data_IF_696609183167
#
_entry.id   IF_696609183167
#
_cell.length_a   1.000
_cell.length_b   1.000
_cell.length_c   1.000
_cell.angle_alpha   90.00
_cell.angle_beta   90.00
_cell.angle_gamma   90.00
#
_symmetry.space_group_name_H-M   'P 1'
#
loop_
_entity.id
_entity.type
_entity.pdbx_description
1 polymer ?
#
# COMPACT_ATOMS: atom_id res chain seq x y z
N UNK A 1 -18.63 -4.42 47.24
CA UNK A 1 -18.69 -3.27 46.52
C UNK A 1 -19.53 -2.78 45.18
N UNK A 2 -20.16 -1.85 45.29
CA UNK A 2 -20.56 -2.16 43.96
C UNK A 2 -19.75 -1.14 42.92
N UNK A 3 -19.85 -1.99 41.44
CA UNK A 3 -18.87 -2.27 40.54
C UNK A 3 -19.53 -0.97 39.16
N UNK A 4 -20.81 -0.71 39.65
CA UNK A 4 -21.56 0.11 38.23
C UNK A 4 -20.68 1.06 37.57
N UNK A 5 -19.93 1.93 38.53
CA UNK A 5 -19.30 3.11 37.82
C UNK A 5 -17.66 2.63 38.45
N UNK A 6 -16.90 2.36 37.28
CA UNK A 6 -15.20 2.09 37.40
C UNK A 6 -14.40 3.04 36.38
N UNK A 7 -13.53 3.57 36.95
CA UNK A 7 -12.49 3.98 36.41
C UNK A 7 -10.79 3.82 36.27
N UNK A 8 -10.72 3.70 34.80
CA UNK A 8 -9.30 2.60 34.54
C UNK A 8 -8.22 3.97 34.12
N UNK A 9 -7.17 3.93 34.92
CA UNK A 9 -5.83 5.17 33.92
C UNK A 9 -4.97 4.01 33.65
N UNK A 10 -4.73 3.90 31.94
CA UNK A 10 -3.98 3.35 31.45
C UNK A 10 -2.70 4.11 30.45
N UNK A 11 -1.72 3.77 30.62
CA UNK A 11 -0.39 4.17 29.89
C UNK A 11 -0.47 4.52 28.48
N UNK A 12 -1.37 3.55 27.38
CA UNK A 12 -1.27 3.88 26.44
C UNK A 12 -2.68 3.18 25.25
N UNK A 13 -2.83 3.76 24.42
CA UNK A 13 -4.14 3.15 24.00
C UNK A 13 -4.63 1.14 23.30
N UNK A 14 -3.25 0.72 23.51
CA UNK A 14 -3.48 -0.78 23.53
C UNK A 14 -3.27 -0.98 24.85
N UNK A 15 -2.99 -0.81 25.95
CA UNK A 15 -3.49 -1.11 27.08
C UNK A 15 -4.29 -0.84 27.79
N UNK A 16 -5.27 0.32 27.14
CA UNK A 16 -6.65 0.86 27.42
C UNK A 16 -7.08 -0.11 27.27
N UNK A 17 -7.17 -1.03 25.71
CA UNK A 17 -8.17 -2.01 24.92
C UNK A 17 -7.86 -3.15 25.45
N UNK A 18 -6.64 -3.54 25.87
CA UNK A 18 -6.62 -4.70 26.87
C UNK A 18 -7.49 -5.25 28.26
N UNK A 19 -7.29 -3.86 28.72
CA UNK A 19 -7.89 -3.46 30.06
C UNK A 19 -9.45 -3.83 29.87
N UNK A 20 -9.47 -3.03 28.74
CA UNK A 20 -11.32 -3.06 28.55
C UNK A 20 -11.82 -4.31 28.17
N UNK A 21 -11.06 -5.26 27.30
CA UNK A 21 -11.24 -6.83 27.06
C UNK A 21 -11.26 -7.42 28.39
N UNK A 22 -9.98 -7.10 29.42
CA UNK A 22 -10.04 -8.31 30.30
C UNK A 22 -11.39 -7.84 31.75
N UNK A 23 -11.84 -6.16 31.53
CA UNK A 23 -13.14 -5.71 31.99
C UNK A 23 -14.52 -6.61 31.48
N UNK A 24 -14.07 -6.67 30.09
CA UNK A 24 -15.53 -7.38 30.13
C UNK A 24 -15.60 -8.41 30.08
N UNK A 25 -14.79 -9.56 29.78
CA UNK A 25 -14.80 -10.72 30.36
C UNK A 25 -15.18 -10.98 31.81
N UNK A 26 -14.64 -10.27 32.63
CA UNK A 26 -15.11 -10.22 34.30
C UNK A 26 -16.46 -10.54 34.48
N UNK A 27 -17.28 -9.24 33.49
CA UNK A 27 -18.36 -8.69 33.77
C UNK A 27 -19.10 -9.59 33.38
N UNK A 28 -19.18 -10.36 32.04
CA UNK A 28 -19.55 -11.66 31.16
C UNK A 28 -19.51 -13.12 32.49
N UNK A 29 -18.26 -12.80 32.76
CA UNK A 29 -18.47 -13.89 33.81
C UNK A 29 -19.34 -13.62 35.26
N UNK A 30 -19.00 -12.79 35.60
CA UNK A 30 -20.19 -12.23 36.93
C UNK A 30 -21.75 -12.21 36.50
N UNK A 31 -21.77 -11.95 35.42
CA UNK A 31 -22.82 -11.89 34.96
C UNK A 31 -23.51 -12.54 33.38
N UNK A 32 -24.25 -14.23 33.81
CA UNK A 32 -23.90 -14.66 32.55
C UNK A 32 -25.38 -14.06 31.64
N UNK A 33 -26.23 -13.41 32.14
CA UNK A 33 -27.53 -12.64 30.85
C UNK A 33 -27.04 -11.57 29.93
N UNK A 34 -25.62 -10.42 30.28
CA UNK A 34 -25.25 -9.93 29.89
C UNK A 34 -24.47 -10.23 28.33
N UNK A 35 -25.40 -9.74 27.39
CA UNK A 35 -24.73 -10.19 26.34
C UNK A 35 -24.40 -8.93 25.44
N UNK A 36 -23.00 -9.35 24.39
CA UNK A 36 -22.59 -8.58 23.86
C UNK A 36 -23.00 -7.46 23.31
N UNK A 37 -24.25 -7.58 22.64
CA UNK A 37 -25.29 -6.47 21.72
C UNK A 37 -25.38 -5.50 22.73
N UNK A 38 -25.44 -5.33 23.98
CA UNK A 38 -25.66 -4.51 24.95
C UNK A 38 -24.94 -3.87 25.52
N UNK A 39 -24.04 -3.96 24.64
CA UNK A 39 -22.59 -3.10 25.20
C UNK A 39 -22.02 -2.12 24.33
N UNK A 40 -22.15 -1.27 24.79
CA UNK A 40 -21.60 0.40 24.14
C UNK A 40 -20.24 0.39 24.22
N UNK A 41 -19.37 0.85 23.56
CA UNK A 41 -18.13 1.23 23.25
C UNK A 41 -17.97 2.76 22.57
N UNK A 42 -17.72 3.37 23.66
CA UNK A 42 -17.53 4.99 22.79
C UNK A 42 -16.15 5.40 22.61
N UNK A 43 -15.19 6.21 21.58
CA UNK A 43 -13.98 6.64 21.82
C UNK A 43 -14.22 7.77 20.93
N UNK A 44 -13.43 8.99 21.40
CA UNK A 44 -13.50 10.03 20.75
C UNK A 44 -13.02 10.17 19.02
N UNK A 45 -12.04 9.23 18.95
CA UNK A 45 -11.81 9.13 17.97
C UNK A 45 -11.44 7.28 17.52
N UNK A 46 -12.65 6.98 16.88
CA UNK A 46 -12.27 6.07 16.96
C UNK A 46 -11.48 5.32 15.04
N UNK A 47 -11.08 5.78 14.70
CA UNK A 47 -9.65 6.02 13.36
C UNK A 47 -8.78 5.53 14.33
N UNK A 48 -8.23 5.97 15.08
CA UNK A 48 -7.22 5.96 16.25
C UNK A 48 -6.87 4.74 17.01
N UNK A 49 -8.11 4.70 17.18
CA UNK A 49 -8.28 2.98 18.21
C UNK A 49 -8.59 1.71 17.40
N UNK A 50 -8.86 1.89 16.44
CA UNK A 50 -9.45 0.85 15.59
C UNK A 50 -8.22 -0.28 15.08
N UNK A 51 -6.94 0.26 14.86
CA UNK A 51 -5.68 -1.11 14.96
C UNK A 51 -5.62 -2.23 16.33
N UNK A 52 -5.84 -1.10 17.63
CA UNK A 52 -5.88 -1.45 19.15
C UNK A 52 -6.88 -2.93 19.09
N UNK A 53 -8.63 -2.13 18.49
CA UNK A 53 -9.48 -2.99 18.77
C UNK A 53 -9.22 -4.04 17.92
N UNK A 54 -8.95 -3.75 16.94
CA UNK A 54 -8.67 -5.49 16.04
C UNK A 54 -7.78 -6.39 17.07
N UNK A 55 -6.46 -5.62 17.15
CA UNK A 55 -5.11 -6.50 17.52
C UNK A 55 -5.55 -7.25 18.71
N UNK A 56 -6.50 -6.52 19.67
CA UNK A 56 -6.78 -7.45 21.10
C UNK A 56 -7.92 -8.35 20.97
N UNK A 57 -8.97 -7.57 20.00
CA UNK A 57 -10.31 -8.61 19.91
C UNK A 57 -10.33 -9.45 18.40
N UNK A 58 -10.07 -9.55 17.91
CA UNK A 58 -9.92 -10.42 16.79
C UNK A 58 -8.43 -11.06 16.90
N UNK A 59 -7.17 -11.16 17.67
CA UNK A 59 -6.72 -12.15 18.33
C UNK A 59 -6.28 -12.30 19.43
N UNK A 60 -7.89 -12.93 20.09
CA UNK A 60 -7.57 -12.97 21.28
C UNK A 60 -6.30 -13.61 21.73
N UNK A 61 -5.47 -13.67 23.21
CA UNK A 61 -4.77 -14.77 23.90
C UNK A 61 -5.22 -16.16 23.78
N UNK A 62 -3.97 -16.94 23.91
CA UNK A 62 -4.60 -18.47 23.94
C UNK A 62 -4.79 -18.55 25.19
N UNK A 63 -6.15 -18.92 25.55
CA UNK A 63 -7.34 -19.51 26.34
C UNK A 63 -8.39 -18.40 26.82
N UNK A 64 -8.24 -17.02 25.92
CA UNK A 64 -8.88 -15.98 26.07
C UNK A 64 -10.58 -16.47 25.36
N UNK A 65 -11.85 -16.15 25.75
CA UNK A 65 -13.04 -16.49 24.90
C UNK A 65 -13.20 -15.25 23.64
N UNK A 66 -13.66 -15.86 22.86
CA UNK A 66 -13.59 -14.25 21.95
C UNK A 66 -14.85 -13.73 21.96
N UNK A 67 -15.29 -12.26 21.84
CA UNK A 67 -16.17 -11.36 21.95
C UNK A 67 -16.39 -10.87 20.64
N UNK A 68 -17.93 -11.15 20.16
CA UNK A 68 -18.07 -10.59 18.82
C UNK A 68 -18.18 -8.66 18.63
N UNK A 69 -17.86 -8.29 17.85
CA UNK A 69 -17.70 -6.90 18.19
C UNK A 69 -17.95 -5.94 16.75
N UNK A 70 -18.49 -5.20 16.55
CA UNK A 70 -18.28 -4.54 15.07
C UNK A 70 -18.20 -2.92 15.67
N UNK A 71 -17.09 -2.62 14.76
CA UNK A 71 -16.63 -0.93 14.89
C UNK A 71 -17.62 -0.57 13.67
N UNK A 72 -18.23 0.78 14.47
CA UNK A 72 -18.90 1.66 13.54
C UNK A 72 -18.33 3.42 13.40
N UNK A 73 -18.76 3.57 12.55
CA UNK A 73 -18.37 5.40 12.42
C UNK A 73 -16.75 5.47 12.32
N UNK A 74 -16.11 4.35 11.81
CA UNK A 74 -15.02 4.66 10.91
C UNK A 74 -14.83 5.44 9.26
N UNK A 75 -14.40 6.16 9.39
CA UNK A 75 -14.42 7.05 8.06
C UNK A 75 -14.01 6.25 7.34
N UNK A 76 -14.96 6.52 5.56
CA UNK A 76 -14.65 6.22 4.66
C UNK A 76 -13.34 5.82 3.96
N UNK A 77 -11.80 6.72 4.58
CA UNK A 77 -10.65 7.00 4.30
C UNK A 77 -9.87 5.50 4.48
N UNK A 78 -10.38 4.64 5.21
CA UNK A 78 -9.96 3.25 6.04
C UNK A 78 -9.89 2.30 4.76
N UNK A 79 -10.71 1.91 3.82
CA UNK A 79 -11.26 1.59 3.17
C UNK A 79 -11.53 2.06 1.55
N UNK A 80 -11.04 2.94 1.38
CA UNK A 80 -11.58 3.67 -0.52
C UNK A 80 -10.03 3.78 -1.15
N UNK A 81 -9.24 2.70 -1.19
CA UNK A 81 -8.29 2.26 -1.98
C UNK A 81 -8.29 3.15 -3.77
N UNK A 82 -9.40 3.16 -4.47
CA UNK A 82 -9.86 3.78 -5.47
C UNK A 82 -9.84 5.64 -5.78
N UNK A 83 -10.63 6.19 -4.50
CA UNK A 83 -10.53 7.69 -4.23
C UNK A 83 -8.96 8.04 -4.49
N UNK A 84 -8.04 7.67 -3.68
CA UNK A 84 -7.02 7.79 -2.92
C UNK A 84 -6.26 7.84 -4.43
N UNK A 85 -6.26 6.35 -4.77
CA UNK A 85 -5.66 6.39 -6.16
C UNK A 85 -5.84 7.14 -7.40
N UNK A 86 -7.13 7.73 -7.44
CA UNK A 86 -7.65 8.14 -8.36
C UNK A 86 -7.01 9.90 -8.61
N UNK A 87 -6.71 10.19 -6.70
CA UNK A 87 -6.47 11.87 -6.46
C UNK A 87 -4.41 11.29 -6.76
N UNK A 88 -4.52 10.62 -6.50
CA UNK A 88 -2.88 10.06 -6.78
C UNK A 88 -2.45 10.09 -8.26
N UNK A 89 -3.47 9.83 -9.23
CA UNK A 89 -3.25 9.84 -10.84
C UNK A 89 -3.37 10.93 -11.09
N UNK A 90 -4.81 11.78 -10.99
CA UNK A 90 -4.58 13.55 -11.05
C UNK A 90 -3.20 14.17 -11.14
N UNK A 91 -2.50 14.01 -9.26
CA UNK A 91 -1.35 14.76 -8.70
C UNK A 91 0.04 13.78 -10.06
N UNK A 92 0.26 12.62 -10.59
CA UNK A 92 1.10 11.97 -11.58
C UNK A 92 0.85 12.77 -13.06
N UNK A 93 -0.04 13.39 -13.08
CA UNK A 93 -0.86 14.15 -14.38
C UNK A 93 0.20 15.73 -14.38
N UNK A 94 0.07 16.32 -13.59
CA UNK A 94 0.58 17.28 -12.81
C UNK A 94 2.09 17.39 -12.44
N UNK A 95 2.68 15.82 -12.17
CA UNK A 95 4.36 15.67 -11.99
C UNK A 95 5.31 15.34 -12.89
N UNK A 96 6.45 15.09 -12.41
CA UNK A 96 7.36 15.05 -13.41
C UNK A 96 7.78 13.53 -13.69
N UNK A 97 6.68 12.48 -13.25
CA UNK A 97 6.44 11.71 -13.97
C UNK A 97 7.74 10.79 -13.20
N UNK A 98 8.13 11.25 -11.61
CA UNK A 98 9.36 10.37 -10.87
C UNK A 98 8.83 8.71 -11.05
N UNK A 99 10.73 8.52 -10.83
CA UNK A 99 9.86 6.89 -10.70
C UNK A 99 9.42 6.64 -9.25
N UNK A 100 9.64 7.04 -8.22
CA UNK A 100 8.71 6.84 -7.18
C UNK A 100 7.55 7.10 -7.57
N UNK A 101 7.01 8.43 -7.88
CA UNK A 101 5.44 8.39 -8.36
C UNK A 101 4.41 7.77 -8.89
N UNK A 102 5.72 6.62 -9.77
CA UNK A 102 4.79 5.89 -10.98
C UNK A 102 4.62 4.54 -10.41
N UNK A 103 5.84 3.97 -9.26
CA UNK A 103 5.70 2.98 -8.87
C UNK A 103 4.92 2.41 -7.77
N UNK A 104 4.57 3.79 -7.04
CA UNK A 104 3.43 3.97 -5.93
C UNK A 104 1.97 4.09 -6.53
N UNK A 105 1.99 4.18 -7.54
CA UNK A 105 0.93 4.40 -8.48
C UNK A 105 0.39 2.80 -8.83
N UNK A 106 1.70 2.24 -9.48
CA UNK A 106 1.56 0.27 -9.59
C UNK A 106 0.84 -0.10 -8.52
N UNK A 107 1.60 -0.07 -7.20
CA UNK A 107 1.61 -0.67 -6.31
C UNK A 107 0.41 -0.74 -5.60
N UNK A 108 -0.99 0.52 -6.52
CA UNK A 108 -1.95 0.74 -5.53
C UNK A 108 -2.95 -0.66 -6.47
N UNK A 109 -3.98 -1.18 -5.18
CA UNK A 109 -4.51 -1.89 -5.33
C UNK A 109 -5.89 -2.30 -6.54
N UNK A 110 -6.39 -1.05 -6.93
CA UNK A 110 -6.81 -0.82 -8.29
C UNK A 110 -6.38 -0.90 -9.49
N UNK A 111 -4.94 -0.45 -9.42
CA UNK A 111 -3.91 -0.26 -10.55
C UNK A 111 -3.57 -1.97 -10.84
N UNK A 112 -3.02 -2.57 -9.74
CA UNK A 112 -2.63 -3.92 -9.60
C UNK A 112 -3.98 -4.83 -10.05
N UNK A 113 -5.06 -4.50 -10.25
CA UNK A 113 -6.05 -5.46 -10.38
C UNK A 113 -6.07 -4.81 -12.11
N UNK A 114 -6.06 -3.63 -12.48
CA UNK A 114 -6.62 -3.63 -13.66
C UNK A 114 -5.74 -3.44 -14.45
N UNK A 115 -4.37 -4.34 -14.58
CA UNK A 115 -3.12 -4.52 -15.38
C UNK A 115 -2.36 -6.00 -15.00
N UNK A 116 -3.32 -6.27 -13.89
CA UNK A 116 -2.86 -7.73 -13.41
C UNK A 116 -1.49 -7.97 -12.88
N UNK A 117 -1.00 -7.04 -11.93
CA UNK A 117 0.01 -6.73 -12.08
C UNK A 117 -0.15 -7.78 -10.45
N UNK A 118 1.00 -8.78 -10.36
CA UNK A 118 1.42 -9.50 -8.95
C UNK A 118 3.00 -8.53 -8.19
N UNK A 119 3.03 -8.94 -7.37
CA UNK A 119 4.05 -8.29 -6.25
C UNK A 119 5.33 -8.73 -7.17
N UNK A 120 5.70 -10.16 -7.44
CA UNK A 120 6.90 -10.43 -8.31
C UNK A 120 6.97 -9.71 -9.41
N UNK A 121 5.42 -9.11 -10.23
CA UNK A 121 6.13 -8.73 -11.58
C UNK A 121 6.20 -7.30 -10.97
N UNK A 122 5.79 -6.89 -9.83
CA UNK A 122 5.85 -4.93 -9.63
C UNK A 122 7.63 -4.93 -9.10
N UNK A 123 8.26 -6.02 -8.26
CA UNK A 123 9.57 -5.96 -8.54
C UNK A 123 10.22 -6.06 -9.68
N UNK A 124 9.78 -6.80 -10.49
CA UNK A 124 10.69 -6.78 -12.01
C UNK A 124 10.48 -5.42 -12.40
N UNK A 125 9.52 -4.89 -12.71
CA UNK A 125 9.53 -3.78 -13.20
C UNK A 125 10.10 -2.71 -12.54
N UNK A 126 10.43 -3.09 -11.20
CA UNK A 126 11.75 -1.71 -10.36
C UNK A 126 12.74 -2.00 -10.69
N UNK A 127 13.54 -3.19 -11.29
CA UNK A 127 14.30 -3.67 -11.25
C UNK A 127 14.82 -3.26 -13.22
N UNK A 128 14.25 -3.17 -13.47
CA UNK A 128 14.18 -2.90 -15.08
C UNK A 128 14.32 -1.70 -15.26
N UNK A 129 13.86 -0.87 -14.33
CA UNK A 129 13.59 0.91 -13.97
C UNK A 129 15.05 1.17 -13.47
N UNK A 130 15.48 0.38 -12.56
CA UNK A 130 16.94 0.92 -11.98
C UNK A 130 18.13 0.64 -13.27
N UNK A 131 17.78 -0.72 -13.68
CA UNK A 131 18.87 -0.88 -14.60
C UNK A 131 19.20 -0.21 -15.95
N UNK A 132 17.90 0.31 -16.34
CA UNK A 132 18.08 1.32 -17.77
C UNK A 132 17.96 2.65 -17.09
N UNK A 133 18.21 2.77 -15.79
CA UNK A 133 18.23 4.26 -14.80
C UNK A 133 17.18 5.21 -15.34
N UNK A 134 15.94 4.84 -15.59
CA UNK A 134 14.87 5.66 -15.60
C UNK A 134 14.73 6.07 -14.27
N UNK A 135 14.74 7.89 -14.55
CA UNK A 135 14.85 8.72 -13.14
C UNK A 135 13.44 9.42 -13.51
N UNK A 136 12.69 10.13 -14.10
CA UNK A 136 11.96 10.47 -14.61
C UNK A 136 11.87 11.43 -15.96
N UNK A 137 10.24 12.09 -15.97
CA UNK A 137 9.84 12.64 -17.45
C UNK A 137 9.31 11.25 -18.33
N UNK A 138 8.06 11.69 -19.39
CA UNK A 138 7.91 11.48 -20.25
C UNK A 138 9.31 10.80 -21.29
N UNK A 139 9.33 11.87 -21.48
CA UNK A 139 9.89 12.02 -23.05
C UNK A 139 11.15 13.20 -23.42
N UNK A 140 12.01 13.61 -24.21
CA UNK A 140 12.70 14.92 -24.37
C UNK A 140 12.01 16.68 -24.18
N UNK A 141 10.60 15.84 -25.05
CA UNK A 141 9.52 17.32 -25.21
C UNK A 141 9.21 17.63 -23.89
N UNK A 142 8.59 16.75 -23.38
CA UNK A 142 8.07 17.41 -21.33
C UNK A 142 8.88 17.63 -20.52
N UNK A 143 9.77 17.59 -21.14
CA UNK A 143 11.47 18.20 -20.40
C UNK A 143 11.40 19.75 -20.98
N UNK A 144 11.31 19.57 -22.21
CA UNK A 144 11.29 21.28 -23.01
C UNK A 144 9.95 22.00 -22.38
N UNK A 145 9.36 21.62 -22.25
CA UNK A 145 7.66 22.33 -21.82
C UNK A 145 8.25 22.66 -20.53
N UNK A 146 8.59 22.19 -19.86
CA UNK A 146 8.93 22.18 -18.11
C UNK A 146 10.12 23.24 -18.39
N UNK A 147 10.84 23.93 -19.55
CA UNK A 147 11.87 24.73 -19.51
C UNK A 147 12.80 24.47 -19.76
N UNK A 148 13.43 23.03 -19.54
CA UNK A 148 14.95 22.10 -19.65
C UNK A 148 15.42 21.84 -20.42
N UNK A 149 16.39 21.51 -20.91
CA UNK A 149 17.02 21.14 -22.43
C UNK A 149 16.32 19.87 -22.66
N UNK A 150 16.05 19.73 -23.80
CA UNK A 150 15.47 18.48 -24.39
C UNK A 150 16.34 17.43 -24.91
N UNK A 151 16.25 16.31 -23.93
CA UNK A 151 16.75 15.79 -23.27
C UNK A 151 16.04 14.19 -23.26
N UNK A 152 16.56 12.98 -23.91
CA UNK A 152 16.00 11.71 -23.85
C UNK A 152 16.39 10.72 -22.49
N UNK A 153 17.64 11.58 -22.01
CA UNK A 153 18.22 11.14 -21.10
C UNK A 153 17.37 10.97 -19.29
N UNK A 154 17.56 9.44 -18.85
CA UNK A 154 16.95 9.40 -18.04
C UNK A 154 15.46 9.64 -18.05
N UNK A 155 14.71 9.47 -19.03
CA UNK A 155 13.24 9.23 -19.00
C UNK A 155 12.65 7.64 -19.38
N UNK A 156 11.40 8.11 -18.87
CA UNK A 156 10.08 6.74 -19.62
C UNK A 156 10.29 6.00 -20.62
N UNK A 157 10.60 7.07 -21.97
CA UNK A 157 10.50 6.25 -23.34
C UNK A 157 11.67 5.95 -23.63
N UNK A 158 13.04 5.90 -23.13
CA UNK A 158 14.37 5.77 -23.38
C UNK A 158 14.65 4.60 -22.35
N UNK A 159 13.75 4.84 -21.52
CA UNK A 159 14.34 3.56 -21.12
C UNK A 159 13.54 1.76 -21.47
N UNK A 160 12.20 2.29 -21.97
CA UNK A 160 11.26 1.52 -21.89
C UNK A 160 11.46 1.19 -23.67
N UNK A 161 12.59 1.44 -24.19
CA UNK A 161 12.68 1.72 -25.96
C UNK A 161 13.73 0.71 -25.60
N UNK A 162 14.75 0.82 -24.73
CA UNK A 162 15.69 0.06 -24.00
C UNK A 162 15.20 -1.41 -24.37
N UNK A 163 14.01 -1.74 -22.81
CA UNK A 163 13.61 -2.69 -22.71
C UNK A 163 12.99 -3.35 -23.83
N UNK A 164 12.21 -2.79 -24.38
CA UNK A 164 11.55 -3.56 -26.15
C UNK A 164 12.64 -3.99 -26.66
N UNK A 165 13.62 -3.40 -27.05
CA UNK A 165 15.01 -3.63 -28.23
C UNK A 165 15.29 -4.69 -27.34
N UNK A 166 15.79 -4.76 -26.42
CA UNK A 166 15.95 -6.35 -25.78
C UNK A 166 15.21 -7.13 -25.84
N UNK A 167 13.94 -6.74 -25.96
CA UNK A 167 13.43 -8.30 -26.01
C UNK A 167 13.11 -8.76 -27.46
N UNK A 168 12.96 -7.40 -28.38
CA UNK A 168 13.50 -7.69 -29.93
C UNK A 168 14.37 -8.64 -30.64
N UNK A 169 15.99 -7.99 -29.77
CA UNK A 169 17.14 -8.45 -30.32
C UNK A 169 17.45 -9.76 -29.58
N UNK A 170 17.92 -10.33 -30.23
CA UNK A 170 19.17 -11.52 -29.59
C UNK A 170 20.12 -11.03 -28.53
N UNK A 171 20.15 -11.83 -27.40
CA UNK A 171 21.28 -11.10 -26.89
C UNK A 171 22.70 -11.28 -27.25
N UNK A 172 23.03 -12.11 -28.25
CA UNK A 172 24.14 -12.26 -29.03
C UNK A 172 24.42 -11.11 -29.99
N UNK A 173 23.58 -9.90 -29.93
CA UNK A 173 23.80 -8.99 -31.04
C UNK A 173 23.89 -7.59 -29.99
N UNK A 174 25.25 -7.29 -29.66
CA UNK A 174 26.16 -6.61 -28.57
C UNK A 174 25.71 -5.06 -29.89
N UNK A 175 25.16 -4.86 -30.48
CA UNK A 175 24.99 -3.78 -31.38
C UNK A 175 24.47 -2.72 -31.25
N UNK A 176 24.66 -1.55 -31.12
CA UNK A 176 23.77 -0.31 -31.18
C UNK A 176 22.90 -0.56 -32.33
N UNK A 177 21.06 -0.18 -31.98
CA UNK A 177 20.28 0.02 -32.66
C UNK A 177 19.50 1.54 -32.62
N UNK A 178 20.36 2.28 -33.62
CA UNK A 178 19.65 4.15 -33.72
C UNK A 178 20.39 4.80 -32.70
N UNK A 179 21.63 4.42 -32.52
CA UNK A 179 21.88 4.74 -30.93
C UNK A 179 21.44 4.14 -29.53
N UNK A 180 20.52 3.25 -29.72
CA UNK A 180 20.22 2.66 -28.26
C UNK A 180 20.66 1.33 -28.21
N UNK A 181 21.08 1.16 -26.71
CA UNK A 181 22.03 0.36 -26.58
C UNK A 181 20.36 -1.32 -25.99
N UNK A 182 20.60 -2.27 -26.31
CA UNK A 182 18.92 -3.04 -25.81
C UNK A 182 19.71 -3.76 -24.52
N UNK A 183 18.35 -4.04 -23.59
CA UNK A 183 18.67 -4.28 -22.30
C UNK A 183 18.27 -5.44 -22.40
N UNK A 184 19.28 -6.56 -22.51
CA UNK A 184 18.61 -8.48 -22.49
C UNK A 184 18.15 -8.85 -21.03
N UNK A 185 18.36 -8.46 -20.17
CA UNK A 185 17.96 -9.41 -18.63
C UNK A 185 16.58 -9.93 -19.09
N UNK A 186 15.51 -9.84 -20.35
CA UNK A 186 14.27 -10.10 -20.18
C UNK A 186 14.30 -11.58 -21.08
N UNK A 187 15.73 -12.09 -21.62
CA UNK A 187 15.78 -13.76 -21.93
C UNK A 187 15.98 -14.29 -20.65
N UNK A 188 16.62 -14.31 -19.74
CA UNK A 188 17.20 -14.70 -18.82
C UNK A 188 16.27 -15.25 -18.03
N UNK A 189 15.30 -15.02 -17.76
CA UNK A 189 13.78 -14.95 -17.11
C UNK A 189 13.19 -16.16 -17.59
N UNK A 190 13.31 -16.56 -18.77
CA UNK A 190 12.09 -17.51 -19.66
C UNK A 190 12.92 -19.48 -19.69
N UNK A 191 14.21 -19.16 -19.15
CA UNK A 191 15.15 -20.17 -19.53
C UNK A 191 15.42 -21.01 -18.32
N UNK A 192 14.47 -20.79 -17.07
CA UNK A 192 14.73 -21.52 -15.78
C UNK A 192 13.51 -22.30 -15.33
#
# INVERSE_FOLDING_TARGET
ADQSIQVHNCHSPMREVEVLYDQLLALMDDNPELSPDEILIMTPDIESYAPFIEAVFATPNEGQPEIPYTIADRGVGGEQPVSDTFLKLLELSESRFKVTDVLDLLDSNPIREAFGFNEDELSRIEQWVGDNRIRWGIDGKDKKELNLPESDHFTWQAGLRRILLGYAMRSSDEQLYDDIYAYHELESSDDA
#
